data_IF_475076499118
#
_entry.id   IF_475076499118
#
_cell.length_a   1.000
_cell.length_b   1.000
_cell.length_c   1.000
_cell.angle_alpha   90.00
_cell.angle_beta   90.00
_cell.angle_gamma   90.00
#
_symmetry.space_group_name_H-M   'P 1'
#
loop_
_entity.id
_entity.type
_entity.pdbx_description
1 polymer ?
#
# COMPACT_ATOMS: atom_id res chain seq x y z
N UNK A 1 4.67 -72.77 -0.03
CA UNK A 1 4.10 -72.00 -0.95
C UNK A 1 4.04 -70.43 -0.44
N UNK A 2 4.99 -69.67 -0.08
CA UNK A 2 5.00 -68.08 0.05
C UNK A 2 3.96 -67.83 -1.48
N UNK A 3 2.65 -66.96 -0.30
CA UNK A 3 2.42 -65.76 -1.62
C UNK A 3 2.98 -64.40 -1.43
N UNK A 4 2.97 -64.18 -2.95
CA UNK A 4 3.99 -62.73 -3.11
C UNK A 4 3.12 -61.84 -3.31
N UNK A 5 3.18 -60.82 -2.53
CA UNK A 5 2.37 -60.01 -2.89
C UNK A 5 2.88 -58.57 -3.55
N UNK A 6 2.18 -58.31 -4.83
CA UNK A 6 2.56 -57.65 -5.77
C UNK A 6 1.80 -55.99 -5.34
N UNK A 7 2.64 -55.14 -5.16
CA UNK A 7 2.01 -53.47 -5.04
C UNK A 7 2.41 -53.17 -6.39
N UNK A 8 1.04 -53.17 -7.09
CA UNK A 8 1.05 -52.26 -8.06
C UNK A 8 1.14 -50.51 -7.76
N UNK A 9 2.19 -49.81 -7.89
CA UNK A 9 2.33 -48.70 -8.27
C UNK A 9 1.07 -48.05 -8.95
N UNK A 10 0.86 -47.07 -8.16
CA UNK A 10 -0.27 -46.30 -8.64
C UNK A 10 0.02 -44.68 -8.91
N UNK A 11 0.04 -44.55 -10.63
CA UNK A 11 0.44 -43.60 -11.37
C UNK A 11 0.42 -42.36 -10.27
N UNK A 12 1.11 -41.14 -10.37
CA UNK A 12 1.13 -40.26 -9.26
C UNK A 12 -0.06 -39.51 -10.51
N UNK A 13 -0.91 -39.03 -9.62
CA UNK A 13 -2.00 -37.82 -10.81
C UNK A 13 -1.31 -36.43 -11.02
N UNK A 14 -1.22 -36.13 -12.09
CA UNK A 14 -0.54 -34.97 -12.30
C UNK A 14 -1.53 -33.63 -11.38
N UNK A 15 -0.73 -33.58 -10.65
CA UNK A 15 -1.44 -32.40 -9.87
C UNK A 15 -2.08 -31.26 -10.81
N UNK A 16 -3.16 -30.59 -10.90
CA UNK A 16 -2.95 -29.54 -12.15
C UNK A 16 -2.17 -28.35 -11.20
N UNK A 17 -1.35 -27.88 -12.11
CA UNK A 17 -0.32 -26.62 -11.21
C UNK A 17 -1.17 -25.94 -11.53
N UNK A 18 -2.09 -25.58 -10.43
CA UNK A 18 -2.96 -24.19 -9.75
C UNK A 18 -2.33 -22.86 -10.06
N UNK A 19 -2.67 -22.06 -11.14
CA UNK A 19 -1.43 -21.25 -11.39
C UNK A 19 -1.91 -19.89 -10.44
N UNK A 20 -0.25 -19.19 -10.54
CA UNK A 20 -0.13 -18.60 -8.97
C UNK A 20 -1.21 -17.67 -9.09
N UNK A 21 -1.44 -17.36 -7.63
CA UNK A 21 -2.57 -16.80 -7.39
C UNK A 21 -2.04 -15.06 -8.12
N UNK A 22 -0.99 -14.62 -8.13
CA UNK A 22 -0.08 -13.47 -8.27
C UNK A 22 0.78 -14.01 -9.37
N UNK A 23 0.58 -12.87 -10.44
CA UNK A 23 1.51 -13.01 -11.73
C UNK A 23 2.17 -11.56 -11.67
N UNK A 24 3.48 -12.15 -10.89
CA UNK A 24 4.08 -10.98 -10.43
C UNK A 24 4.84 -10.05 -11.88
N UNK A 25 5.54 -10.88 -12.58
CA UNK A 25 5.69 -10.03 -13.89
C UNK A 25 4.92 -8.93 -14.70
N UNK A 26 3.25 -8.99 -14.67
CA UNK A 26 2.53 -8.21 -14.57
C UNK A 26 2.25 -7.53 -13.94
N UNK A 27 2.09 -7.53 -12.69
CA UNK A 27 2.57 -6.89 -11.85
C UNK A 27 3.76 -5.59 -11.72
N UNK A 28 4.56 -6.23 -12.01
CA UNK A 28 6.01 -5.56 -12.30
C UNK A 28 6.20 -4.51 -13.39
N UNK A 29 5.21 -4.81 -14.16
CA UNK A 29 5.25 -4.55 -15.25
C UNK A 29 4.13 -3.20 -15.94
N UNK A 30 3.08 -3.39 -14.86
CA UNK A 30 2.17 -2.06 -14.10
C UNK A 30 2.78 -0.51 -13.76
N UNK A 31 3.69 -1.22 -12.93
CA UNK A 31 4.84 -0.49 -11.99
C UNK A 31 5.69 -0.16 -12.53
N UNK A 32 6.39 0.05 -13.49
CA UNK A 32 7.45 0.23 -14.02
C UNK A 32 7.58 1.53 -14.14
N UNK A 33 8.63 1.97 -13.84
CA UNK A 33 8.57 3.77 -14.23
C UNK A 33 7.91 4.22 -12.68
N UNK A 34 7.56 3.92 -12.21
CA UNK A 34 6.96 4.41 -10.91
C UNK A 34 7.87 5.06 -9.72
N UNK A 35 7.58 5.92 -9.31
CA UNK A 35 8.22 6.35 -8.16
C UNK A 35 7.65 6.24 -6.93
N UNK A 36 8.59 5.70 -5.93
CA UNK A 36 7.97 5.36 -4.56
C UNK A 36 8.66 6.03 -3.21
N UNK A 37 7.78 6.72 -2.54
CA UNK A 37 8.90 7.60 -1.68
C UNK A 37 8.64 6.65 -0.17
N UNK A 38 9.82 6.15 0.44
CA UNK A 38 9.56 5.09 1.36
C UNK A 38 9.52 6.32 2.99
N UNK A 39 8.80 6.13 3.47
CA UNK A 39 8.33 6.47 4.51
C UNK A 39 9.10 5.55 5.44
N UNK A 40 9.69 6.15 6.68
CA UNK A 40 10.61 5.39 7.40
C UNK A 40 10.22 6.55 9.14
N UNK A 41 8.81 6.19 9.71
CA UNK A 41 9.28 7.24 10.78
C UNK A 41 10.71 6.23 11.96
N UNK A 42 11.14 7.15 12.71
CA UNK A 42 11.91 6.08 13.85
C UNK A 42 13.12 6.34 13.56
N UNK A 43 14.23 6.04 14.69
CA UNK A 43 15.58 6.21 15.16
C UNK A 43 16.41 4.97 13.89
N UNK A 44 16.28 4.17 14.22
CA UNK A 44 17.21 2.78 13.48
C UNK A 44 15.77 1.55 13.08
N UNK A 45 16.20 0.71 12.27
CA UNK A 45 15.70 -0.72 11.85
C UNK A 45 16.96 -1.98 12.02
N UNK A 46 15.94 -2.61 12.43
CA UNK A 46 16.52 -4.19 12.63
C UNK A 46 17.22 -4.43 11.24
N UNK A 47 18.35 -5.69 11.40
CA UNK A 47 18.97 -6.47 10.51
C UNK A 47 17.99 -6.90 9.66
N UNK A 48 17.37 -7.49 10.11
CA UNK A 48 16.01 -8.42 9.28
C UNK A 48 15.43 -7.23 8.13
N UNK A 49 15.30 -6.20 8.58
CA UNK A 49 14.68 -4.92 8.02
C UNK A 49 15.70 -4.55 6.98
N UNK A 50 16.71 -4.40 7.77
CA UNK A 50 17.75 -3.54 6.36
C UNK A 50 17.71 -4.84 5.43
N UNK A 51 18.52 -5.96 5.77
CA UNK A 51 18.12 -7.26 5.07
C UNK A 51 17.15 -7.22 3.63
N UNK A 52 15.86 -7.28 3.91
CA UNK A 52 14.51 -7.11 3.32
C UNK A 52 14.45 -5.83 2.51
N UNK A 53 14.88 -4.68 2.87
CA UNK A 53 14.70 -3.44 2.49
C UNK A 53 15.82 -3.40 1.20
N UNK A 54 17.08 -4.13 1.26
CA UNK A 54 17.74 -3.92 0.54
C UNK A 54 17.33 -5.14 -0.89
N UNK A 55 17.10 -5.91 -0.63
CA UNK A 55 16.17 -6.63 -1.63
C UNK A 55 15.66 -6.38 -2.01
N UNK A 56 14.82 -6.00 -1.98
CA UNK A 56 13.11 -4.65 -2.20
C UNK A 56 13.98 -3.86 -2.89
N UNK A 57 15.03 -3.08 -2.45
CA UNK A 57 15.54 -1.72 -3.29
C UNK A 57 16.04 -2.40 -4.58
N UNK A 58 16.81 -3.54 -5.10
CA UNK A 58 17.43 -4.36 -5.54
C UNK A 58 16.21 -4.74 -6.62
N UNK A 59 15.60 -5.27 -6.83
CA UNK A 59 14.20 -5.94 -6.87
C UNK A 59 13.46 -4.48 -8.13
N UNK A 60 12.91 -3.49 -7.13
CA UNK A 60 12.60 -2.15 -7.42
C UNK A 60 13.90 -1.64 -8.33
N UNK A 61 14.59 -1.25 -8.50
CA UNK A 61 15.63 -0.64 -9.26
C UNK A 61 15.89 -1.75 -11.02
N UNK A 62 15.69 -2.74 -10.64
CA UNK A 62 15.61 -3.89 -11.97
C UNK A 62 14.53 -3.56 -12.87
N UNK A 63 13.20 -3.45 -12.06
CA UNK A 63 11.90 -2.83 -12.37
C UNK A 63 11.69 -1.40 -13.13
N UNK A 64 12.48 -0.72 -13.08
CA UNK A 64 13.13 0.47 -13.32
C UNK A 64 11.92 1.88 -12.60
N UNK A 65 11.76 1.25 -11.10
CA UNK A 65 11.32 2.13 -9.99
C UNK A 65 12.22 2.30 -9.38
N UNK A 66 11.64 4.57 -9.59
CA UNK A 66 12.13 5.20 -8.63
C UNK A 66 12.22 5.37 -7.05
N UNK A 67 13.09 4.94 -6.34
CA UNK A 67 13.11 4.73 -4.68
C UNK A 67 13.79 5.85 -3.93
N UNK A 68 13.19 6.47 -3.59
CA UNK A 68 13.38 7.80 -2.31
C UNK A 68 13.34 7.48 -1.36
N UNK A 69 14.18 7.88 -0.17
CA UNK A 69 13.90 7.93 1.40
C UNK A 69 13.52 8.79 2.07
N UNK A 70 12.29 8.50 3.05
CA UNK A 70 12.16 10.18 3.53
C UNK A 70 12.07 9.49 4.91
N UNK A 71 13.09 9.88 6.07
CA UNK A 71 13.19 9.10 7.52
C UNK A 71 13.29 10.61 8.16
N UNK A 72 12.57 10.83 9.14
CA UNK A 72 12.53 11.60 10.46
C UNK A 72 12.11 10.76 11.70
N UNK A 73 12.80 11.02 13.06
CA UNK A 73 12.83 10.78 14.13
C UNK A 73 12.13 12.07 15.04
N UNK A 74 10.91 11.59 16.09
CA UNK A 74 10.81 12.53 16.77
C UNK A 74 10.05 11.37 18.05
N UNK A 75 10.65 11.81 19.45
CA UNK A 75 9.90 11.26 20.64
C UNK A 75 8.26 10.96 20.47
N UNK A 76 7.71 12.03 20.04
CA UNK A 76 5.84 11.55 18.93
C UNK A 76 6.07 11.36 18.17
N UNK A 77 5.70 10.08 17.85
CA UNK A 77 5.05 9.51 16.27
C UNK A 77 4.74 10.37 15.95
N UNK A 78 3.37 11.01 16.15
CA UNK A 78 2.69 12.21 14.59
C UNK A 78 3.79 13.15 14.38
N UNK A 79 4.23 13.65 15.04
CA UNK A 79 5.96 14.22 14.94
C UNK A 79 6.60 13.46 13.57
N UNK A 80 7.04 12.36 14.12
CA UNK A 80 8.21 11.91 13.62
C UNK A 80 7.35 11.81 11.75
N UNK A 81 6.06 11.04 11.90
CA UNK A 81 5.32 11.18 10.76
C UNK A 81 5.01 12.50 9.76
N UNK A 82 4.95 13.85 10.69
CA UNK A 82 4.27 14.70 9.37
C UNK A 82 6.27 14.82 9.23
N UNK A 83 7.07 14.81 9.97
CA UNK A 83 8.73 15.39 9.46
C UNK A 83 8.79 14.23 8.22
N UNK A 84 8.34 13.05 8.05
CA UNK A 84 8.52 12.28 7.35
C UNK A 84 8.09 12.91 6.17
N UNK A 85 6.86 13.69 5.88
CA UNK A 85 6.21 14.43 4.63
C UNK A 85 6.73 15.91 4.35
N UNK A 86 8.19 16.09 5.40
CA UNK A 86 8.66 17.22 4.99
C UNK A 86 7.98 18.48 5.54
N UNK A 87 7.20 18.59 6.88
CA UNK A 87 6.28 19.38 7.58
C UNK A 87 7.03 20.21 8.19
N UNK A 88 6.88 21.54 8.34
CA UNK A 88 7.34 22.77 9.01
C UNK A 88 6.14 23.61 9.19
N UNK A 89 6.33 24.06 10.59
CA UNK A 89 5.23 24.48 11.16
C UNK A 89 4.85 25.82 10.89
N UNK A 90 6.49 26.39 10.35
CA UNK A 90 6.08 27.63 9.94
C UNK A 90 5.34 28.00 8.58
N UNK A 91 4.61 26.85 7.63
CA UNK A 91 4.25 26.97 6.63
C UNK A 91 3.00 26.61 6.64
N UNK A 92 2.17 26.72 7.72
CA UNK A 92 0.66 26.38 7.68
C UNK A 92 0.24 25.27 7.59
N UNK A 93 -1.32 24.91 7.86
CA UNK A 93 -2.10 24.25 7.82
C UNK A 93 -1.84 23.26 5.86
N UNK A 94 -2.13 24.57 5.23
CA UNK A 94 -2.22 24.48 3.96
C UNK A 94 -0.93 23.99 2.89
N UNK A 95 0.24 23.40 3.85
CA UNK A 95 1.17 22.74 3.52
C UNK A 95 1.11 21.74 2.57
N UNK A 96 1.81 21.51 1.56
CA UNK A 96 1.72 19.94 0.14
C UNK A 96 3.55 19.08 1.34
N UNK A 97 2.82 18.03 1.06
CA UNK A 97 4.13 16.67 1.62
C UNK A 97 5.27 17.43 0.35
N UNK A 98 6.47 17.43 1.46
CA UNK A 98 7.70 18.19 0.58
C UNK A 98 7.32 19.28 -0.21
N UNK A 99 6.77 20.08 0.53
CA UNK A 99 6.58 21.37 -0.03
C UNK A 99 6.09 21.18 -1.56
N UNK A 100 5.70 19.81 -2.13
CA UNK A 100 4.84 19.71 -3.07
C UNK A 100 5.97 19.95 -4.35
N UNK A 101 7.62 19.89 -3.89
CA UNK A 101 8.92 19.81 -4.42
C UNK A 101 9.24 18.24 -5.30
N UNK A 102 9.04 17.12 -4.43
CA UNK A 102 8.92 15.91 -4.59
C UNK A 102 8.45 15.08 -5.65
N UNK A 103 8.76 14.94 -6.71
CA UNK A 103 8.08 14.16 -7.16
C UNK A 103 7.87 12.62 -7.02
N UNK A 104 6.91 12.42 -6.96
CA UNK A 104 6.47 10.86 -6.89
C UNK A 104 4.86 10.20 -6.98
N UNK A 105 4.84 9.09 -7.21
CA UNK A 105 3.46 8.69 -7.58
C UNK A 105 2.40 8.13 -6.33
N UNK A 106 3.34 7.24 -5.36
CA UNK A 106 3.19 6.55 -3.95
C UNK A 106 4.55 6.63 -3.05
N UNK A 107 3.63 6.71 -1.65
CA UNK A 107 4.29 6.68 -0.31
C UNK A 107 3.57 5.19 0.00
N UNK A 108 4.96 4.84 0.56
CA UNK A 108 5.28 3.36 1.36
C UNK A 108 5.61 3.89 2.29
N UNK A 109 4.29 3.50 3.45
CA UNK A 109 4.77 3.71 5.35
C UNK A 109 5.32 2.89 5.74
N UNK A 110 6.35 2.21 6.29
CA UNK A 110 7.07 1.77 7.10
C UNK A 110 7.37 1.36 7.93
N UNK A 111 6.60 0.93 9.20
CA UNK A 111 7.31 1.45 10.72
C UNK A 111 8.72 0.53 10.72
N UNK A 112 9.67 0.88 11.68
CA UNK A 112 10.73 0.15 11.97
C UNK A 112 10.98 -1.00 12.08
N UNK A 113 9.73 -1.97 13.06
CA UNK A 113 9.80 -2.92 13.22
C UNK A 113 8.86 -3.90 12.95
N UNK A 114 8.88 -3.66 11.43
CA UNK A 114 7.72 -4.61 10.31
C UNK A 114 8.64 -5.26 9.72
N UNK A 115 8.51 -6.68 9.61
CA UNK A 115 9.39 -8.07 8.99
C UNK A 115 8.04 -7.76 7.72
N UNK A 116 8.74 -7.77 6.68
CA UNK A 116 8.17 -7.83 5.22
C UNK A 116 9.72 -8.36 4.28
N UNK A 117 8.56 -9.06 3.36
CA UNK A 117 9.54 -9.49 1.60
C UNK A 117 9.05 -8.57 0.38
N UNK A 118 9.89 -8.94 0.02
CA UNK A 118 10.13 -8.25 -1.40
C UNK A 118 8.24 -8.85 -1.91
N UNK A 119 7.64 -10.23 -1.51
CA UNK A 119 6.19 -10.48 -2.57
C UNK A 119 5.14 -9.82 -1.92
N UNK A 120 5.04 -9.44 -0.57
CA UNK A 120 3.99 -8.86 0.00
C UNK A 120 4.51 -6.94 -0.28
N UNK A 121 5.46 -6.70 -0.50
CA UNK A 121 5.09 -5.41 -1.35
C UNK A 121 4.94 -5.20 -2.59
N UNK A 122 5.06 -6.61 -3.48
CA UNK A 122 4.52 -6.65 -4.83
C UNK A 122 2.85 -6.90 -4.77
N UNK A 123 2.49 -8.11 -3.62
CA UNK A 123 1.10 -8.01 -3.35
C UNK A 123 0.17 -6.73 -3.19
N UNK A 124 1.12 -5.74 -2.42
CA UNK A 124 0.40 -4.25 -2.02
C UNK A 124 0.34 -3.70 -3.09
N UNK A 125 1.17 -3.65 -4.33
CA UNK A 125 1.02 -2.91 -5.63
C UNK A 125 -0.18 -3.60 -6.26
N UNK A 126 0.10 -4.79 -5.85
CA UNK A 126 -1.35 -4.96 -6.94
C UNK A 126 -2.75 -4.69 -6.49
N UNK A 127 -2.77 -4.94 -5.59
CA UNK A 127 -4.23 -4.06 -4.36
C UNK A 127 -3.95 -2.88 -4.57
N UNK A 128 -3.37 -2.22 -4.83
CA UNK A 128 -3.21 -0.54 -4.82
C UNK A 128 -4.00 -0.52 -6.15
N UNK A 129 -3.04 -0.94 -7.11
CA UNK A 129 -3.44 -0.77 -8.66
C UNK A 129 -4.02 -1.98 -9.32
N UNK A 130 -4.81 -2.46 -9.44
CA UNK A 130 -5.63 -3.65 -9.80
C UNK A 130 -5.39 -3.82 -11.50
N UNK A 131 -5.35 -4.97 -11.97
CA UNK A 131 -5.04 -5.39 -13.34
C UNK A 131 -6.73 -4.99 -13.89
N UNK A 132 -7.41 -5.08 -13.46
CA UNK A 132 -8.55 -4.08 -13.99
C UNK A 132 -8.87 -3.09 -13.96
N UNK A 133 -8.19 -2.14 -13.31
CA UNK A 133 -8.00 -0.63 -13.11
C UNK A 133 -7.31 0.17 -13.91
N UNK A 134 -6.17 -0.92 -14.87
CA UNK A 134 -5.42 -0.29 -15.72
C UNK A 134 -5.52 -0.76 -17.49
N UNK A 135 -6.34 0.18 -18.50
CA UNK A 135 -6.07 -0.41 -19.88
C UNK A 135 -4.37 0.30 -20.17
N UNK A 136 -4.41 -0.27 -21.53
CA UNK A 136 -3.10 0.24 -22.71
C UNK A 136 -4.24 0.73 -23.94
N UNK A 137 -2.89 1.87 -23.99
CA UNK A 137 -3.31 2.13 -25.52
C UNK A 137 -1.69 2.44 -26.24
N UNK A 138 -1.57 1.90 -27.78
CA UNK A 138 -0.40 2.46 -28.25
C UNK A 138 -0.36 3.77 -28.78
N UNK A 139 1.05 3.97 -28.68
CA UNK A 139 1.70 5.65 -28.98
C UNK A 139 1.92 5.19 -30.31
N UNK A 140 1.60 6.15 -31.04
CA UNK A 140 1.88 6.26 -32.93
C UNK A 140 2.50 7.82 -32.80
N UNK A 141 3.86 7.93 -33.55
CA UNK A 141 3.92 9.30 -33.95
C UNK A 141 4.40 9.12 -35.55
N UNK A 142 4.40 10.40 -35.66
CA UNK A 142 4.27 10.37 -37.39
C UNK A 142 6.21 10.28 -37.60
N UNK A 143 6.14 9.63 -38.86
CA UNK A 143 7.66 9.02 -39.71
C UNK A 143 8.01 10.21 -40.37
N UNK A 144 9.11 10.51 -39.67
CA UNK A 144 9.81 11.89 -39.98
C UNK A 144 10.88 11.62 -41.12
N UNK A 145 11.42 11.80 -42.16
CA UNK A 145 12.35 12.09 -43.12
C UNK A 145 13.34 12.60 -42.01
N UNK A 146 14.84 12.65 -43.58
CA UNK A 146 16.01 13.30 -43.20
C UNK A 146 15.79 14.27 -42.90
N UNK A 147 15.25 15.42 -43.17
CA UNK A 147 14.89 16.99 -42.98
C UNK A 147 13.87 17.00 -42.44
N UNK A 148 13.36 15.95 -41.27
CA UNK A 148 12.26 16.23 -40.43
C UNK A 148 11.10 16.76 -40.64
N UNK A 149 10.60 16.27 -42.13
CA UNK A 149 9.16 16.75 -42.66
C UNK A 149 8.57 15.22 -42.60
N UNK A 150 7.01 15.17 -42.15
CA UNK A 150 6.47 13.91 -42.14
C UNK A 150 6.30 13.19 -43.12
N UNK A 151 6.52 11.72 -43.32
CA UNK A 151 6.54 11.21 -44.47
C UNK A 151 5.09 10.37 -44.91
N UNK A 152 4.43 10.76 -45.55
CA UNK A 152 2.89 10.81 -45.98
C UNK A 152 3.18 9.36 -46.78
N UNK A 153 1.94 8.42 -46.49
CA UNK A 153 1.50 7.08 -47.07
C UNK A 153 1.10 7.34 -48.42
N UNK A 154 0.48 6.16 -49.10
CA UNK A 154 0.07 6.49 -50.71
C UNK A 154 -1.29 6.62 -50.49
N UNK A 155 -1.72 6.51 -49.27
CA UNK A 155 -3.24 6.87 -48.71
C UNK A 155 -3.77 8.37 -48.57
N UNK A 156 -2.23 9.16 -48.64
CA UNK A 156 -2.40 10.26 -48.37
C UNK A 156 -2.67 10.89 -46.64
N UNK A 157 -2.18 9.70 -45.84
CA UNK A 157 -2.46 10.31 -44.79
C UNK A 157 -0.67 9.92 -44.10
N UNK A 158 -0.23 10.73 -43.06
CA UNK A 158 0.97 10.53 -42.32
C UNK A 158 1.35 8.80 -41.94
N UNK A 159 2.03 8.24 -42.43
CA UNK A 159 3.21 7.10 -42.00
C UNK A 159 3.21 7.04 -40.15
N UNK A 160 2.66 6.37 -39.64
CA UNK A 160 3.01 6.26 -38.20
C UNK A 160 4.14 5.08 -37.86
N UNK A 161 4.73 5.09 -36.73
CA UNK A 161 5.69 4.16 -36.42
C UNK A 161 4.92 3.67 -34.68
N UNK A 162 4.39 2.79 -34.06
CA UNK A 162 4.37 2.29 -32.93
C UNK A 162 5.64 2.84 -31.97
N UNK A 163 5.35 3.88 -31.63
CA UNK A 163 6.61 4.26 -30.70
C UNK A 163 6.51 3.87 -28.79
N UNK A 164 5.24 3.32 -28.36
CA UNK A 164 5.30 2.82 -27.14
C UNK A 164 4.21 2.85 -26.98
N UNK A 165 3.96 2.19 -25.38
CA UNK A 165 2.48 2.07 -24.92
C UNK A 165 2.10 2.47 -23.48
N UNK A 166 0.86 3.21 -23.54
CA UNK A 166 0.84 4.23 -22.67
C UNK A 166 -0.46 3.22 -21.54
N UNK A 167 -0.22 3.22 -20.59
CA UNK A 167 -1.31 3.02 -19.45
C UNK A 167 -2.55 3.70 -19.39
N UNK A 168 -3.20 3.58 -19.02
CA UNK A 168 -4.64 4.49 -18.81
C UNK A 168 -5.15 3.98 -17.67
N UNK A 169 -4.98 4.58 -16.35
CA UNK A 169 -5.85 4.03 -14.92
C UNK A 169 -7.14 4.88 -14.98
N UNK A 170 -7.96 3.58 -14.78
CA UNK A 170 -9.46 4.20 -14.05
C UNK A 170 -9.19 4.65 -12.47
N UNK A 171 -9.53 5.83 -12.41
CA UNK A 171 -9.42 5.81 -10.68
C UNK A 171 -10.28 5.35 -9.91
N UNK A 172 -11.76 4.85 -10.58
CA UNK A 172 -12.55 4.41 -9.64
C UNK A 172 -12.38 2.80 -8.77
N UNK A 173 -11.41 2.56 -9.94
CA UNK A 173 -10.71 1.23 -9.45
C UNK A 173 -9.69 0.95 -9.03
N UNK A 174 -8.89 2.48 -8.81
CA UNK A 174 -7.54 2.45 -7.73
C UNK A 174 -8.13 2.83 -6.28
N UNK A 175 -7.29 2.05 -6.09
CA UNK A 175 -7.20 2.00 -4.19
C UNK A 175 -6.09 2.66 -3.69
N UNK A 176 -6.58 4.21 -3.54
CA UNK A 176 -5.75 5.31 -3.07
C UNK A 176 -4.99 5.30 -1.71
N UNK A 177 -5.61 4.15 -0.77
CA UNK A 177 -4.93 3.85 0.72
C UNK A 177 -5.30 2.15 0.84
N UNK A 178 -3.80 1.39 0.44
CA UNK A 178 -4.04 0.68 0.85
C UNK A 178 -3.08 -0.15 1.72
N UNK A 179 -3.69 -1.35 3.05
CA UNK A 179 -2.56 -2.23 3.91
C UNK A 179 -2.74 -2.91 3.47
N UNK A 180 -1.61 -3.36 4.02
CA UNK A 180 -1.28 -4.79 4.79
C UNK A 180 -1.78 -4.85 6.17
N UNK A 181 -1.45 -5.73 6.64
CA UNK A 181 -1.95 -6.17 8.14
C UNK A 181 -0.75 -6.90 8.87
N UNK A 182 -1.01 -6.97 10.04
CA UNK A 182 -0.22 -7.51 11.13
C UNK A 182 -0.40 -7.78 12.39
N UNK A 183 -0.17 -8.77 13.15
CA UNK A 183 -0.84 -9.17 14.13
C UNK A 183 -0.04 -7.76 15.50
N UNK A 184 -0.98 -7.18 16.44
CA UNK A 184 -0.81 -6.94 17.54
C UNK A 184 0.31 -7.40 18.57
N UNK A 185 0.24 -7.00 20.04
CA UNK A 185 1.15 -7.73 21.03
C UNK A 185 0.64 -8.68 21.54
N UNK A 186 -0.95 -8.81 21.00
CA UNK A 186 -1.40 -9.98 21.92
C UNK A 186 -1.59 -11.33 21.05
N UNK A 187 -0.70 -10.77 19.88
CA UNK A 187 -0.82 -12.02 19.02
C UNK A 187 -2.41 -12.42 18.22
N UNK A 188 -3.43 -12.23 18.61
CA UNK A 188 -5.17 -12.11 18.19
C UNK A 188 -5.44 -11.18 17.33
N UNK A 189 -5.15 -10.09 18.09
CA UNK A 189 -5.84 -8.73 17.13
C UNK A 189 -5.16 -8.31 15.94
N UNK A 190 -5.54 -7.85 15.03
CA UNK A 190 -4.37 -7.45 13.94
C UNK A 190 -4.62 -5.74 13.70
N UNK A 191 -3.50 -5.15 13.12
CA UNK A 191 -3.73 -4.15 13.03
C UNK A 191 -4.88 -3.06 12.39
N UNK A 192 -6.01 -3.69 11.78
CA UNK A 192 -7.13 -3.19 11.59
C UNK A 192 -8.70 -3.56 11.77
N UNK A 193 -9.24 -2.42 11.42
CA UNK A 193 -10.60 -2.38 12.36
C UNK A 193 -11.72 -1.82 12.08
N UNK A 194 -12.90 -1.74 12.11
CA UNK A 194 -14.09 -1.03 12.27
C UNK A 194 -14.54 -0.05 13.26
N UNK A 195 -15.00 0.95 13.27
CA UNK A 195 -15.86 1.69 14.01
C UNK A 195 -17.28 0.77 14.17
N UNK A 196 -17.81 1.32 15.51
CA UNK A 196 -18.95 0.67 16.56
C UNK A 196 -19.91 1.64 16.94
N UNK A 197 -21.12 1.45 15.87
CA UNK A 197 -22.16 2.01 16.68
C UNK A 197 -22.16 2.57 18.33
N UNK A 198 -22.64 3.37 19.22
CA UNK A 198 -22.54 3.83 20.36
C UNK A 198 -22.60 2.54 21.06
N UNK A 199 -24.06 2.13 20.82
CA UNK A 199 -24.17 0.52 22.24
C UNK A 199 -23.61 -0.84 21.85
N UNK A 200 -23.07 -0.63 20.45
CA UNK A 200 -21.91 -1.78 20.12
C UNK A 200 -20.67 -1.82 20.84
N UNK A 201 -20.31 0.05 20.52
CA UNK A 201 -19.30 -0.18 21.42
C UNK A 201 -19.03 -0.30 22.81
N UNK A 202 -20.10 0.37 23.36
CA UNK A 202 -19.96 0.12 24.80
C UNK A 202 -19.98 -1.15 25.34
N UNK A 203 -20.68 -1.84 24.54
CA UNK A 203 -20.98 -3.70 24.50
C UNK A 203 -20.01 -4.29 24.54
N UNK A 204 -18.76 -3.67 23.57
CA UNK A 204 -17.45 -4.38 23.00
C UNK A 204 -16.36 -3.66 24.11
N UNK A 205 -16.61 -3.16 25.31
CA UNK A 205 -15.73 -2.83 26.63
C UNK A 205 -14.68 -1.41 25.96
N UNK A 206 -15.62 -0.78 24.86
CA UNK A 206 -14.87 0.90 24.64
C UNK A 206 -13.91 0.68 23.76
N UNK A 207 -13.61 -0.16 23.00
CA UNK A 207 -12.64 -0.08 21.42
C UNK A 207 -13.45 -0.38 20.72
N UNK A 208 -12.90 -0.32 19.53
CA UNK A 208 -12.64 -0.39 17.74
C UNK A 208 -12.87 -2.04 17.66
N UNK A 209 -13.67 -2.18 16.90
CA UNK A 209 -13.98 -3.91 16.61
C UNK A 209 -12.95 -4.05 15.62
N UNK A 210 -11.51 -4.80 15.90
CA UNK A 210 -10.87 -4.92 15.65
C UNK A 210 -10.52 -6.55 14.87
N UNK A 211 -10.58 -6.77 13.50
CA UNK A 211 -10.41 -7.68 13.17
C UNK A 211 -9.20 -9.03 13.53
N UNK A 212 -9.69 -10.36 13.90
CA UNK A 212 -9.08 -11.32 14.37
C UNK A 212 -8.05 -11.69 13.72
N UNK A 213 -6.94 -12.10 13.86
CA UNK A 213 -6.12 -13.02 13.47
C UNK A 213 -6.76 -14.15 13.09
N UNK A 214 -7.50 -14.65 12.96
CA UNK A 214 -8.13 -15.99 13.37
C UNK A 214 -9.46 -15.64 11.89
N UNK A 215 -10.05 -14.72 11.67
CA UNK A 215 -11.24 -14.28 10.97
C UNK A 215 -10.27 -13.72 9.83
N UNK A 216 -9.63 -12.25 9.86
CA UNK A 216 -9.45 -11.90 8.45
C UNK A 216 -8.46 -13.21 7.95
N UNK A 217 -7.17 -14.05 8.36
CA UNK A 217 -7.14 -15.07 7.79
C UNK A 217 -7.75 -16.01 7.09
N UNK A 218 -9.26 -16.29 6.92
CA UNK A 218 -10.00 -16.62 6.08
C UNK A 218 -10.90 -16.44 5.08
N UNK A 219 -10.70 -15.07 5.32
CA UNK A 219 -10.64 -13.80 3.80
C UNK A 219 -10.08 -14.08 2.68
N UNK A 220 -10.57 -14.38 1.54
CA UNK A 220 -9.86 -13.95 0.10
C UNK A 220 -9.71 -13.34 -0.45
N UNK A 221 -10.50 -11.68 -0.48
CA UNK A 221 -10.70 -10.64 -1.31
C UNK A 221 -10.26 -9.36 -0.54
N UNK A 222 -9.74 -8.49 -1.06
CA UNK A 222 -9.76 -6.99 -0.18
C UNK A 222 -10.89 -6.69 0.04
N UNK A 223 -10.89 -6.04 1.16
CA UNK A 223 -12.10 -5.53 1.85
C UNK A 223 -11.55 -4.13 2.40
N UNK A 224 -12.49 -2.76 2.71
CA UNK A 224 -12.14 -1.66 3.35
C UNK A 224 -12.52 -1.81 4.87
N UNK A 225 -11.82 -1.25 5.25
CA UNK A 225 -11.58 -0.82 6.93
C UNK A 225 -11.61 0.66 7.27
N UNK A 226 -12.62 0.49 8.52
CA UNK A 226 -12.19 2.13 8.75
C UNK A 226 -11.25 2.70 9.57
N UNK A 227 -10.11 1.37 9.83
CA UNK A 227 -8.97 1.71 10.74
C UNK A 227 -7.69 0.65 10.29
N UNK A 228 -6.42 1.66 10.14
CA UNK A 228 -5.06 0.21 9.88
C UNK A 228 -4.44 1.64 10.66
N UNK A 229 -3.34 0.64 11.29
CA UNK A 229 -1.60 0.88 11.67
C UNK A 229 -1.28 1.03 10.49
N UNK A 230 -0.30 2.25 10.51
CA UNK A 230 0.77 2.28 9.89
C UNK A 230 2.18 1.60 9.53
N UNK A 231 2.25 0.67 9.68
CA UNK A 231 3.15 -0.06 10.01
C UNK A 231 3.30 -0.55 8.27
N UNK A 232 2.41 -1.18 7.64
CA UNK A 232 2.21 -1.01 6.35
C UNK A 232 1.04 -0.49 5.07
N UNK A 233 1.79 0.48 4.77
CA UNK A 233 0.47 1.25 4.35
C UNK A 233 0.90 1.64 3.14
N UNK A 234 0.69 2.15 1.36
CA UNK A 234 0.67 2.46 0.75
C UNK A 234 -0.07 3.16 0.37
N UNK A 235 0.46 4.99 0.09
CA UNK A 235 -1.08 5.79 -0.16
C UNK A 235 -0.06 6.26 -1.35
N UNK A 236 -1.64 6.49 -2.26
CA UNK A 236 -1.26 7.45 -3.81
C UNK A 236 -0.96 8.81 -3.38
N UNK A 237 -0.36 9.28 -4.01
CA UNK A 237 -0.04 10.91 -4.42
C UNK A 237 -1.68 11.55 -4.48
N UNK A 238 -1.83 12.15 -4.06
CA UNK A 238 -3.08 13.05 -4.58
C UNK A 238 -3.82 12.93 -2.72
N UNK A 239 -3.92 11.74 -1.53
CA UNK A 239 -4.39 12.26 -0.36
C UNK A 239 -4.22 13.14 0.38
N UNK A 240 -2.73 13.09 0.32
CA UNK A 240 -2.39 14.13 1.46
C UNK A 240 -2.74 15.93 0.62
N UNK A 241 -2.82 15.91 -0.68
CA UNK A 241 -2.64 16.87 -1.43
C UNK A 241 -4.39 17.42 -1.42
N UNK A 242 -5.45 16.46 -0.59
CA UNK A 242 -6.20 16.84 -1.16
C UNK A 242 -6.64 17.95 0.11
N UNK A 243 -7.90 18.31 -0.62
CA UNK A 243 -8.01 20.25 0.02
C UNK A 243 -8.86 19.62 1.35
N UNK A 244 -8.94 18.91 1.57
CA UNK A 244 -9.45 18.77 3.27
C UNK A 244 -8.44 17.80 4.35
N UNK A 245 -7.22 17.33 4.01
CA UNK A 245 -6.21 16.55 4.34
C UNK A 245 -5.29 17.99 4.18
N UNK A 246 -5.41 17.85 5.47
CA UNK A 246 -4.62 19.73 6.24
C UNK A 246 -3.92 19.55 7.14
N UNK A 247 -2.65 19.92 6.86
CA UNK A 247 -1.28 20.13 8.15
C UNK A 247 -2.33 20.37 9.85
N UNK A 248 -1.88 19.58 10.28
CA UNK A 248 -1.23 18.23 10.64
C UNK A 248 -1.72 17.20 10.67
N UNK A 249 -1.40 16.30 9.50
CA UNK A 249 -2.06 15.29 8.91
C UNK A 249 -2.14 13.94 9.92
N UNK A 250 -1.20 14.08 10.89
CA UNK A 250 -1.09 12.93 11.73
C UNK A 250 -1.45 13.56 13.30
N UNK A 251 -2.79 14.57 13.48
CA UNK A 251 -2.58 15.38 14.60
C UNK A 251 -3.64 13.90 15.65
N UNK A 252 -3.46 13.93 16.85
CA UNK A 252 -4.03 13.21 17.68
C UNK A 252 -5.40 13.95 17.91
N UNK A 253 -6.94 13.48 17.71
CA UNK A 253 -7.81 14.06 18.17
C UNK A 253 -8.70 13.39 18.75
N UNK A 254 -9.75 14.19 19.24
CA UNK A 254 -10.91 13.42 19.95
C UNK A 254 -12.14 13.20 19.12
N UNK A 255 -12.36 11.57 19.14
CA UNK A 255 -13.48 11.10 18.20
C UNK A 255 -14.43 11.40 19.00
N UNK A 256 -16.10 11.98 18.81
CA UNK A 256 -17.35 11.77 19.80
C UNK A 256 -18.38 11.02 19.03
N UNK A 257 -19.53 10.53 19.79
CA UNK A 257 -20.43 9.89 19.18
C UNK A 257 -21.20 11.26 18.97
N UNK A 258 -22.57 11.44 18.27
CA UNK A 258 -23.86 12.13 18.01
C UNK A 258 -24.40 12.41 19.46
N UNK A 259 -24.31 11.65 20.70
CA UNK A 259 -24.93 11.74 21.59
C UNK A 259 -23.91 12.82 22.63
N UNK A 260 -22.74 12.89 22.12
CA UNK A 260 -21.76 13.90 22.60
C UNK A 260 -20.58 13.35 23.27
N UNK A 261 -20.84 11.93 23.51
CA UNK A 261 -20.08 11.23 24.54
C UNK A 261 -18.48 11.03 23.68
N UNK A 262 -17.47 10.57 24.41
CA UNK A 262 -15.96 10.35 23.77
C UNK A 262 -16.06 8.67 23.32
N UNK A 263 -15.66 8.78 21.90
CA UNK A 263 -15.72 7.53 21.95
C UNK A 263 -14.36 6.65 21.43
N UNK A 264 -13.54 7.47 20.95
CA UNK A 264 -12.11 7.74 21.15
C UNK A 264 -11.15 9.27 21.25
N UNK A 265 -9.90 8.70 22.19
CA UNK A 265 -8.69 9.75 21.81
C UNK A 265 -7.76 9.42 21.15
N UNK A 266 -8.17 9.17 19.41
CA UNK A 266 -7.42 9.05 18.40
C UNK A 266 -6.02 9.52 18.61
N UNK A 267 -5.23 8.17 18.68
CA UNK A 267 -4.09 8.22 18.54
C UNK A 267 -3.46 9.05 16.44
N UNK A 268 -2.33 9.33 15.91
CA UNK A 268 -1.61 9.81 14.69
C UNK A 268 -2.43 9.07 13.81
N UNK A 269 -2.39 7.71 13.75
CA UNK A 269 -2.72 6.97 12.45
C UNK A 269 -4.19 6.36 12.45
N UNK A 270 -5.23 6.66 13.81
CA UNK A 270 -6.25 6.52 13.70
C UNK A 270 -7.02 7.86 13.03
N UNK A 271 -6.55 9.22 13.74
CA UNK A 271 -6.52 10.50 13.42
C UNK A 271 -6.83 10.75 11.63
N UNK A 272 -5.92 10.50 11.26
CA UNK A 272 -5.00 10.09 9.75
C UNK A 272 -6.19 9.26 8.84
N UNK A 273 -7.02 8.11 9.45
CA UNK A 273 -7.82 7.52 8.68
C UNK A 273 -9.31 8.24 9.30
N UNK A 274 -9.47 8.66 9.85
CA UNK A 274 -10.67 9.51 10.14
C UNK A 274 -11.11 10.80 9.19
N UNK A 275 -9.40 11.52 8.51
CA UNK A 275 -9.42 12.56 7.84
C UNK A 275 -9.51 11.72 6.92
N UNK A 276 -9.07 10.91 6.42
CA UNK A 276 -9.18 10.25 5.00
C UNK A 276 -10.43 9.73 4.48
N UNK A 277 -11.33 9.30 5.64
CA UNK A 277 -12.65 8.71 5.20
C UNK A 277 -13.41 10.01 4.95
N UNK A 278 -13.16 11.16 5.93
CA UNK A 278 -13.99 12.20 5.82
C UNK A 278 -13.46 13.31 4.45
N UNK A 279 -12.43 13.06 3.76
CA UNK A 279 -12.43 13.45 2.70
C UNK A 279 -12.54 12.39 1.68
N UNK A 280 -13.66 11.60 1.83
CA UNK A 280 -13.87 10.53 0.56
C UNK A 280 -13.22 10.01 0.09
N UNK A 281 -12.06 9.22 1.38
CA UNK A 281 -11.35 8.04 0.62
C UNK A 281 -11.67 6.99 1.32
N UNK A 282 -11.67 5.60 0.94
CA UNK A 282 -11.99 4.11 1.00
C UNK A 282 -9.93 3.80 2.04
N UNK A 283 -10.63 3.10 2.69
CA UNK A 283 -9.31 2.27 3.15
C UNK A 283 -8.91 0.77 3.02
N UNK A 284 -8.64 -0.04 2.35
CA UNK A 284 -8.03 -0.82 1.66
C UNK A 284 -7.58 -1.75 2.04
N UNK A 285 -7.93 -3.39 2.91
CA UNK A 285 -7.08 -4.67 3.49
C UNK A 285 -6.94 -5.33 2.49
N UNK A 286 -5.58 -5.86 2.51
CA UNK A 286 -5.47 -7.43 1.51
C UNK A 286 -5.76 -8.45 2.80
N UNK A 287 -6.86 -9.24 2.70
CA UNK A 287 -6.13 -10.31 4.22
C UNK A 287 -5.10 -11.41 3.96
N UNK A 288 -4.55 -11.31 2.50
CA UNK A 288 -3.75 -12.25 2.38
C UNK A 288 -2.47 -11.68 2.49
N UNK A 289 -1.89 -9.97 2.91
CA UNK A 289 -0.82 -9.25 2.53
C UNK A 289 -0.62 -9.51 4.29
N UNK A 290 -0.34 -10.43 4.72
CA UNK A 290 0.34 -10.49 6.11
C UNK A 290 1.50 -10.09 6.05
N UNK A 291 2.02 -9.33 6.75
CA UNK A 291 3.53 -8.97 7.45
C UNK A 291 4.05 -9.27 8.91
N UNK A 292 5.30 -9.24 9.13
CA UNK A 292 5.39 -9.78 10.13
C UNK A 292 5.30 -8.34 11.80
N UNK A 293 5.72 -8.67 12.47
CA UNK A 293 5.58 -7.52 14.02
C UNK A 293 6.88 -8.07 14.85
N UNK A 294 8.31 -7.19 14.89
CA UNK A 294 9.15 -7.35 15.44
C UNK A 294 9.07 -6.92 16.76
N UNK A 295 8.59 -7.37 18.21
CA UNK A 295 8.79 -7.04 19.28
C UNK A 295 10.23 -7.70 20.49
N UNK A 296 10.67 -6.43 20.94
CA UNK A 296 11.56 -6.81 21.81
C UNK A 296 11.28 -7.05 23.17
N UNK A 297 11.43 -7.90 24.12
CA UNK A 297 10.86 -8.17 25.29
C UNK A 297 12.47 -7.93 26.00
N UNK A 298 12.32 -7.29 27.07
CA UNK A 298 13.46 -7.15 28.09
C UNK A 298 13.15 -8.18 29.49
N UNK A 299 13.90 -9.66 29.37
CA UNK A 299 13.93 -10.44 29.59
C UNK A 299 14.81 -10.39 31.41
#
# INVERSE_FOLDING_TARGET
MAKGFTVKASKPKKNKQDKPEWDYDKIKERWRGKKIVFCLPGRGVSYVFLKNFVQLAFDMVQNQMSIQISQDYSSMVNFARCKCLGANVLRGPDQLPWDGKLPYDYQLWIDSDIVFNTEKFWQLLDMALPAEAVTTEPIYEDVKDEKGEVVMGDDGKPKTKLTGIKQIVDPEKERPISAGWYATEDGRTTSVAHWLEEDDFRSNGGVMNHEMVEGISKRKKPFTVDYTGFGWVLIKKGVFEHKDMKYPWFAPKMQLFESGAVQDMCGEDVSFCLDAMDAGFEIWCDPRIRVGHEKTRVI
#
